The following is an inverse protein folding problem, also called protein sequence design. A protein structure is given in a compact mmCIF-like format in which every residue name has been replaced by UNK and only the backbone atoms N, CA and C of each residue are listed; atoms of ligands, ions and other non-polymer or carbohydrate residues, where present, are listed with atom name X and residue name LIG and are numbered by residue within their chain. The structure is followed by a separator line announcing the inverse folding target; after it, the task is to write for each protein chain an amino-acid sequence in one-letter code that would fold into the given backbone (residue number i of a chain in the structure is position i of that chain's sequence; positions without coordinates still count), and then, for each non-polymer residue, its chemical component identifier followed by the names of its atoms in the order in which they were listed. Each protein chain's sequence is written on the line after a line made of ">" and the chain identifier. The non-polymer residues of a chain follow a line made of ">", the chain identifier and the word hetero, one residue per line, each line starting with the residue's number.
data_IF_029428668232
#
_entry.id   IF_029428668232
#
_cell.length_a   1.000
_cell.length_b   1.000
_cell.length_c   1.000
_cell.angle_alpha   90.00
_cell.angle_beta   90.00
_cell.angle_gamma   90.00
#
_symmetry.space_group_name_H-M   'P 1'
#
loop_
_entity.id
_entity.type
_entity.pdbx_description
1 polymer ?
#
# COMPACT_ATOMS: atom_id res chain seq x y z
N UNK A 1 -7.03 -12.85 -6.48
CA UNK A 1 -6.98 -13.70 -5.80
C UNK A 1 -8.28 -13.96 -5.96
N UNK A 2 -8.90 -15.10 -5.54
CA UNK A 2 -10.07 -15.96 -5.26
C UNK A 2 -10.67 -15.19 -3.65
N UNK A 3 -11.44 -14.79 -3.39
CA UNK A 3 -12.15 -14.18 -2.46
C UNK A 3 -11.21 -15.02 -0.91
N UNK A 4 -11.43 -16.43 -1.07
CA UNK A 4 -11.12 -17.34 0.23
C UNK A 4 -9.66 -17.42 0.32
N UNK A 5 -8.80 -17.52 -1.13
CA UNK A 5 -6.79 -17.31 -0.84
C UNK A 5 -6.77 -15.61 -0.31
N UNK A 6 -7.56 -14.73 -0.57
CA UNK A 6 -7.18 -13.48 -0.05
C UNK A 6 -6.95 -13.45 1.79
N UNK A 7 -7.81 -13.98 2.47
CA UNK A 7 -8.05 -14.37 3.78
C UNK A 7 -7.14 -15.07 4.59
N UNK A 8 -6.52 -16.26 3.67
CA UNK A 8 -5.65 -17.29 3.82
C UNK A 8 -3.95 -16.42 3.75
N UNK A 9 -4.10 -15.90 2.82
CA UNK A 9 -3.05 -15.26 2.76
C UNK A 9 -2.72 -13.85 3.70
N UNK A 10 -3.60 -13.38 4.35
CA UNK A 10 -4.09 -12.96 5.55
C UNK A 10 -3.35 -13.29 6.74
N UNK A 11 -4.23 -14.40 6.67
CA UNK A 11 -3.80 -14.71 8.66
C UNK A 11 -2.08 -15.05 8.15
N UNK A 12 -1.45 -15.60 7.15
CA UNK A 12 -0.31 -16.04 6.93
C UNK A 12 0.37 -14.96 7.08
N UNK A 13 0.18 -13.74 6.59
CA UNK A 13 1.01 -12.42 6.40
C UNK A 13 0.63 -11.47 7.88
N UNK A 14 -0.50 -11.73 9.26
CA UNK A 14 -0.47 -11.56 10.10
C UNK A 14 0.62 -12.37 11.66
N UNK A 15 0.99 -13.94 10.52
CA UNK A 15 1.99 -14.45 11.65
C UNK A 15 3.26 -14.26 10.91
N UNK A 16 3.60 -13.58 10.04
CA UNK A 16 4.96 -13.27 9.77
C UNK A 16 5.57 -12.11 10.59
N UNK A 17 6.66 -11.95 11.07
CA UNK A 17 7.40 -11.54 12.18
C UNK A 17 7.97 -10.08 11.31
N UNK A 18 8.82 -10.54 10.01
CA UNK A 18 9.15 -9.18 9.02
C UNK A 18 8.28 -9.47 8.12
N UNK A 19 7.75 -8.11 7.48
CA UNK A 19 7.26 -7.96 6.23
C UNK A 19 7.74 -7.04 5.37
N UNK A 20 8.17 -7.65 4.09
CA UNK A 20 8.96 -6.71 3.36
C UNK A 20 8.14 -5.88 2.51
N UNK A 21 8.51 -4.88 1.68
CA UNK A 21 7.80 -4.40 0.71
C UNK A 21 6.57 -4.87 -0.57
N UNK A 22 7.13 -5.90 -0.92
CA UNK A 22 6.50 -6.67 -1.74
C UNK A 22 5.04 -7.79 -0.91
N UNK A 23 5.72 -8.03 0.38
CA UNK A 23 4.11 -8.78 0.95
C UNK A 23 3.21 -7.33 0.91
N UNK A 24 3.65 -6.55 1.53
CA UNK A 24 2.56 -5.59 1.72
C UNK A 24 1.88 -5.12 0.70
N UNK A 25 2.64 -5.07 -0.98
CA UNK A 25 1.87 -4.72 -1.74
C UNK A 25 1.11 -5.66 -2.41
N UNK A 26 1.63 -7.21 -2.81
CA UNK A 26 0.69 -7.86 -3.00
C UNK A 26 -0.65 -8.29 -2.08
N UNK A 27 -0.86 -7.68 -0.64
CA UNK A 27 -1.61 -7.58 0.13
C UNK A 27 -2.89 -6.35 -0.42
N UNK A 28 -2.06 -5.44 -0.39
CA UNK A 28 -2.86 -4.38 -0.64
C UNK A 28 -3.62 -4.60 -2.12
N UNK A 29 -2.52 -4.63 -2.95
CA UNK A 29 -3.37 -4.95 -4.73
C UNK A 29 -4.23 -6.39 -4.18
N UNK A 30 -4.41 -6.92 -4.02
CA UNK A 30 -4.75 -8.42 -3.61
C UNK A 30 -6.58 -8.28 -3.30
N UNK A 31 -5.92 -7.18 -2.40
CA UNK A 31 -7.46 -6.92 -1.86
C UNK A 31 -8.39 -5.75 -2.54
N UNK A 32 -7.81 -5.03 -3.13
CA UNK A 32 -8.22 -3.56 -4.24
C UNK A 32 -8.47 -4.61 -5.20
N UNK A 33 -8.18 -5.41 -5.81
CA UNK A 33 -8.50 -5.98 -7.08
C UNK A 33 -9.11 -7.06 -6.93
N UNK A 34 -9.64 -7.95 -6.28
CA UNK A 34 -10.85 -8.49 -5.69
C UNK A 34 -11.88 -7.86 -5.21
N UNK A 35 -12.37 -6.63 -5.12
CA UNK A 35 -13.43 -5.81 -4.75
C UNK A 35 -13.73 -5.80 -3.47
N UNK A 36 -12.50 -5.77 -2.54
CA UNK A 36 -12.52 -5.53 -0.96
C UNK A 36 -11.52 -4.61 -0.92
N UNK A 37 -11.65 -2.97 -1.65
CA UNK A 37 -10.61 -2.17 -1.29
C UNK A 37 -10.86 -1.48 -0.36
N UNK A 38 -12.22 -1.55 0.27
CA UNK A 38 -12.08 -1.03 1.78
C UNK A 38 -10.84 -1.67 2.84
N UNK A 39 -10.26 -2.53 2.37
CA UNK A 39 -9.04 -3.58 2.99
C UNK A 39 -7.76 -3.22 2.52
N UNK A 40 -7.83 -3.01 1.75
CA UNK A 40 -6.44 -2.51 1.00
C UNK A 40 -5.86 -1.32 1.79
N UNK A 41 -6.33 0.25 1.96
CA UNK A 41 -5.91 1.12 2.85
C UNK A 41 -5.29 1.49 3.52
N UNK A 42 -5.97 0.72 4.76
CA UNK A 42 -5.78 0.13 6.15
C UNK A 42 -4.67 -0.35 6.01
N UNK A 43 -3.83 -1.14 5.36
CA UNK A 43 -3.02 -2.47 5.01
C UNK A 43 -1.73 -1.01 4.51
N UNK A 44 -2.43 -0.54 3.77
CA UNK A 44 -0.97 1.01 3.47
C UNK A 44 -0.35 1.54 4.60
N UNK A 45 -1.98 2.00 5.32
CA UNK A 45 -1.54 2.91 6.60
C UNK A 45 -0.64 1.99 7.91
N UNK A 46 -0.91 0.99 7.33
CA UNK A 46 0.11 0.12 8.55
C UNK A 46 1.65 -0.38 7.70
N UNK A 47 1.78 -0.53 6.87
CA UNK A 47 2.91 -1.00 6.19
C UNK A 47 3.71 0.42 6.08
N UNK A 48 3.30 1.74 6.20
CA UNK A 48 3.77 2.96 6.38
C UNK A 48 4.23 3.10 7.85
N UNK A 49 3.15 2.89 8.99
CA UNK A 49 2.96 2.94 10.14
C UNK A 49 4.64 1.94 11.00
N UNK A 50 4.61 0.42 9.94
CA UNK A 50 5.53 0.05 10.27
C UNK A 50 7.12 0.28 9.98
N UNK A 51 7.44 1.33 9.21
CA UNK A 51 8.41 1.82 8.70
C UNK A 51 9.04 1.54 7.13
N UNK A 52 8.03 0.73 6.58
CA UNK A 52 8.49 -0.03 5.31
C UNK A 52 7.67 1.20 4.14
N UNK A 53 9.11 1.72 3.31
CA UNK A 53 8.84 2.59 2.55
C UNK A 53 7.98 2.01 1.57
N UNK A 54 7.11 2.70 1.01
CA UNK A 54 5.95 2.67 -0.08
C UNK A 54 7.06 2.55 -1.60
N UNK A 55 6.56 1.53 -2.80
CA UNK A 55 7.17 1.95 -4.01
C UNK A 55 6.32 1.92 -4.53
N UNK A 56 5.98 2.45 -5.97
CA UNK A 56 5.12 2.93 -6.86
C UNK A 56 4.07 1.99 -6.81
N UNK A 57 3.82 0.46 -6.94
CA UNK A 57 3.54 -0.85 -6.78
C UNK A 57 2.43 0.02 -5.68
N UNK A 58 2.79 -0.21 -4.53
CA UNK A 58 2.13 -0.07 -3.50
C UNK A 58 1.00 0.96 -3.54
N UNK A 59 1.78 2.06 -3.76
CA UNK A 59 0.88 3.43 -4.12
C UNK A 59 -0.49 3.48 -5.12
N UNK A 60 0.12 2.38 -6.48
CA UNK A 60 -1.04 2.90 -7.62
C UNK A 60 -2.03 1.53 -6.61
N UNK A 61 -1.42 0.64 -6.29
CA UNK A 61 -2.87 -0.15 -5.52
C UNK A 61 -3.55 0.71 -4.61
N UNK A 62 -3.07 1.34 -3.93
CA UNK A 62 -3.89 2.05 -2.71
C UNK A 62 -4.62 3.71 -3.52
N UNK A 63 -3.99 3.71 -4.35
CA UNK A 63 -4.64 4.69 -4.85
C UNK A 63 -6.15 4.39 -5.87
N UNK A 64 -5.85 3.11 -6.54
CA UNK A 64 -6.74 2.36 -7.11
C UNK A 64 -7.78 1.88 -5.76
N UNK A 65 -7.95 1.48 -4.98
CA UNK A 65 -8.23 1.49 -3.69
C UNK A 65 -9.71 2.64 -3.31
N UNK A 66 -8.54 3.88 -3.59
CA UNK A 66 -8.79 5.14 -2.96
C UNK A 66 -10.21 5.41 -4.32
N UNK A 67 -9.93 5.49 -5.79
CA UNK A 67 -10.73 5.65 -6.65
C UNK A 67 -11.91 4.62 -6.38
N UNK A 68 -11.96 3.18 -5.99
CA UNK A 68 -13.27 1.98 -5.91
C UNK A 68 -13.77 2.55 -5.26
N UNK A 69 -13.14 2.94 -4.09
CA UNK A 69 -14.30 3.96 -2.56
C UNK A 69 -14.83 5.00 -2.99
N UNK A 70 -14.73 5.85 -3.86
CA UNK A 70 -14.86 7.08 -3.96
C UNK A 70 -13.87 7.85 -2.73
N UNK A 71 -12.97 7.76 -2.42
CA UNK A 71 -12.52 7.86 -0.81
C UNK A 71 -11.26 9.24 -1.45
N UNK A 72 -12.00 10.72 -1.86
CA UNK A 72 -11.54 11.17 -2.34
C UNK A 72 -9.80 12.40 -1.50
N UNK A 73 -10.41 11.96 0.11
CA UNK A 73 -9.93 12.91 0.68
C UNK A 73 -8.07 11.71 1.25
N UNK A 74 -8.55 10.45 1.10
CA UNK A 74 -7.56 9.29 1.43
C UNK A 74 -6.57 9.43 -0.36
N UNK A 75 -7.50 9.82 -1.20
CA UNK A 75 -6.70 9.75 -2.29
C UNK A 75 -5.46 10.96 -2.34
N UNK A 76 -6.02 12.42 -1.95
CA UNK A 76 -5.05 12.92 -1.89
C UNK A 76 -4.09 13.15 -0.84
N UNK A 77 -4.33 12.31 0.58
CA UNK A 77 -3.13 12.06 1.17
C UNK A 77 -1.89 11.07 0.57
N UNK A 78 -2.56 10.06 -0.06
CA UNK A 78 -1.38 8.81 -1.30
C UNK A 78 -0.72 10.08 -1.64
N UNK A 79 -2.03 10.77 -2.79
CA UNK A 79 -0.93 11.60 -3.79
C UNK A 79 -0.38 12.61 -2.91
N UNK A 80 -0.16 12.85 -2.01
CA UNK A 80 1.03 14.02 -1.45
C UNK A 80 1.82 13.19 -1.02
N UNK A 81 2.05 12.01 -0.21
CA UNK A 81 3.26 10.94 0.18
C UNK A 81 3.73 10.78 -0.65
N UNK A 82 3.07 10.37 -2.13
CA UNK A 82 4.17 10.02 -3.36
C UNK A 82 5.05 11.78 -3.78
N UNK A 83 4.52 12.60 -3.83
CA UNK A 83 5.14 13.92 -4.24
C UNK A 83 6.25 14.16 -3.06
N UNK A 84 6.30 14.05 -2.24
CA UNK A 84 7.45 13.96 -0.79
C UNK A 84 7.81 13.08 -0.97
N UNK A 85 8.15 11.45 -1.32
CA UNK A 85 8.59 10.01 -1.21
C UNK A 85 9.27 10.72 -2.56
N UNK A 86 9.05 11.53 -3.72
CA UNK A 86 9.96 11.05 -5.06
C UNK A 86 10.73 12.49 -4.19
N UNK A 87 10.68 14.20 -3.67
CA UNK A 87 11.24 14.68 -3.51
C UNK A 87 12.61 14.01 -2.21
N UNK A 88 12.10 13.56 -1.31
CA UNK A 88 13.34 12.99 -0.52
C UNK A 88 14.55 11.87 -1.52
N UNK A 89 13.44 11.23 -2.20
CA UNK A 89 14.25 10.49 -3.50
C UNK A 89 15.38 11.43 -4.04
N UNK A 90 15.11 12.29 -4.98
CA UNK A 90 15.69 13.23 -5.59
C UNK A 90 16.78 14.01 -4.50
N UNK A 91 16.34 14.40 -3.52
CA UNK A 91 17.29 14.99 -2.11
C UNK A 91 18.96 13.73 -1.81
N UNK A 92 18.54 12.39 -1.87
CA UNK A 92 19.13 11.50 -1.63
C UNK A 92 20.30 11.24 -2.63
N UNK A 93 19.80 11.81 -3.75
CA UNK A 93 20.25 11.42 -4.97
C UNK A 93 21.32 12.92 -5.47
N UNK A 94 20.90 13.94 -4.83
CA UNK A 94 21.87 14.92 -4.81
C UNK A 94 22.61 15.54 -3.95
N UNK A 95 23.95 15.26 -4.09
CA UNK A 95 24.95 15.93 -3.31
C UNK A 95 25.68 15.06 -2.65
N UNK A 96 26.98 14.56 -2.92
CA UNK A 96 28.31 14.72 -2.47
C UNK A 96 28.97 14.62 -3.56
#
# INVERSE_FOLDING_TARGET
>A
MKSGRATDAFGLFEEMPERNVVLWTSMISGYTQNGNPEKGFPLFAEMVASGVLPNDFSFSATLQACANLTALYHGQQVHSLIIRSEFEGNARIGIV
#
